data_IF_910776979206
#
_entry.id   IF_910776979206
#
_cell.length_a   1.000
_cell.length_b   1.000
_cell.length_c   1.000
_cell.angle_alpha   90.00
_cell.angle_beta   90.00
_cell.angle_gamma   90.00
#
_symmetry.space_group_name_H-M   'P 1'
#
loop_
_entity.id
_entity.type
_entity.pdbx_description
1 polymer ?
#
# COMPACT_ATOMS: atom_id res chain seq x y z
N UNK A 1 -8.86 -14.41 -12.53
CA UNK A 1 -10.11 -13.70 -12.18
C UNK A 1 -10.84 -13.90 -13.52
N UNK A 2 -12.57 -13.60 -13.87
CA UNK A 2 -13.38 -13.56 -14.79
C UNK A 2 -12.97 -12.01 -15.55
N UNK A 3 -13.63 -12.07 -17.00
CA UNK A 3 -14.01 -10.68 -17.44
C UNK A 3 -15.11 -10.22 -16.52
N UNK A 4 -15.86 -10.97 -16.37
CA UNK A 4 -17.35 -10.26 -15.30
C UNK A 4 -16.59 -9.82 -13.85
N UNK A 5 -15.83 -10.36 -13.55
CA UNK A 5 -15.41 -10.22 -12.16
C UNK A 5 -14.67 -8.72 -12.22
N UNK A 6 -13.74 -8.73 -12.94
CA UNK A 6 -13.18 -7.59 -13.77
C UNK A 6 -13.85 -6.16 -13.77
N UNK A 7 -14.89 -6.70 -14.74
CA UNK A 7 -16.34 -5.30 -14.69
C UNK A 7 -16.61 -5.05 -13.73
N UNK A 8 -17.17 -5.92 -13.07
CA UNK A 8 -17.91 -5.63 -11.53
C UNK A 8 -16.53 -4.67 -10.89
N UNK A 9 -15.47 -4.95 -10.52
CA UNK A 9 -13.89 -4.01 -10.20
C UNK A 9 -14.68 -2.43 -10.48
N UNK A 10 -14.20 -2.46 -11.84
CA UNK A 10 -14.53 -1.25 -13.06
C UNK A 10 -15.77 -0.76 -12.70
N UNK A 11 -16.58 -0.99 -12.74
CA UNK A 11 -18.23 -0.54 -12.14
C UNK A 11 -17.44 0.31 -10.72
N UNK A 12 -17.69 -0.37 -9.62
CA UNK A 12 -16.99 0.05 -8.47
C UNK A 12 -16.32 0.95 -8.20
N UNK A 13 -15.37 0.99 -9.17
CA UNK A 13 -14.53 2.26 -9.49
C UNK A 13 -14.51 3.52 -9.78
N UNK A 14 -15.44 3.45 -11.07
CA UNK A 14 -16.12 4.30 -11.29
C UNK A 14 -17.19 4.82 -10.41
N UNK A 15 -17.75 3.91 -9.66
CA UNK A 15 -18.98 4.78 -8.82
C UNK A 15 -18.18 5.03 -7.40
N UNK A 16 -16.95 5.46 -7.36
CA UNK A 16 -16.43 5.68 -6.05
C UNK A 16 -15.76 6.69 -6.22
N UNK A 17 -15.39 7.24 -7.71
CA UNK A 17 -14.65 8.26 -8.43
C UNK A 17 -16.41 9.17 -8.33
N UNK A 18 -17.08 8.87 -8.98
CA UNK A 18 -18.31 9.46 -8.59
C UNK A 18 -18.86 10.18 -7.41
N UNK A 19 -19.00 9.29 -6.66
CA UNK A 19 -19.39 9.57 -4.82
C UNK A 19 -18.31 10.50 -4.73
N UNK A 20 -16.88 10.67 -4.07
CA UNK A 20 -15.81 11.62 -4.16
C UNK A 20 -16.03 12.90 -4.88
N UNK A 21 -16.31 12.68 -6.36
CA UNK A 21 -16.53 13.88 -7.00
C UNK A 21 -17.98 14.87 -6.81
N UNK A 22 -18.90 14.14 -5.78
CA UNK A 22 -20.09 14.74 -5.95
C UNK A 22 -19.98 15.18 -4.24
N UNK A 23 -19.19 14.29 -3.55
CA UNK A 23 -19.14 14.64 -2.46
C UNK A 23 -18.66 16.18 -1.93
N UNK A 24 -17.27 16.34 -3.17
CA UNK A 24 -16.23 17.69 -3.43
C UNK A 24 -17.42 19.17 -4.25
N UNK A 25 -18.38 18.59 -4.64
CA UNK A 25 -19.17 19.18 -5.13
C UNK A 25 -20.01 19.50 -4.20
N UNK A 26 -20.99 19.42 -3.58
CA UNK A 26 -21.98 19.22 -2.71
C UNK A 26 -21.48 20.02 -1.58
N UNK A 27 -20.22 19.75 -0.80
CA UNK A 27 -19.63 19.93 0.79
C UNK A 27 -18.60 20.51 0.81
N UNK A 28 -17.72 21.14 -0.57
CA UNK A 28 -16.46 21.69 -0.71
C UNK A 28 -15.77 20.78 -0.41
N UNK A 29 -16.01 19.63 0.78
CA UNK A 29 -14.92 18.33 1.10
C UNK A 29 -15.57 17.08 0.86
N UNK A 30 -14.68 16.32 1.82
CA UNK A 30 -14.98 14.62 1.42
C UNK A 30 -15.14 13.59 2.80
N UNK A 31 -16.24 13.01 2.60
CA UNK A 31 -16.97 12.68 4.08
C UNK A 31 -16.53 11.17 4.06
N UNK A 32 -15.23 10.93 4.79
CA UNK A 32 -14.63 10.28 4.86
C UNK A 32 -14.74 8.74 5.66
N UNK A 33 -16.03 8.79 6.37
CA UNK A 33 -16.90 8.11 7.21
C UNK A 33 -17.13 6.28 6.59
N UNK A 34 -17.05 6.68 5.55
CA UNK A 34 -17.09 5.33 4.89
C UNK A 34 -15.47 4.52 4.17
N UNK A 35 -14.58 5.47 4.41
CA UNK A 35 -13.30 4.82 3.75
C UNK A 35 -12.71 4.63 2.28
N UNK A 36 -13.86 5.50 1.70
CA UNK A 36 -14.12 5.07 -0.20
C UNK A 36 -12.68 5.37 -0.58
N UNK A 37 -11.96 6.43 0.16
CA UNK A 37 -10.82 6.95 -0.67
C UNK A 37 -9.39 5.89 -0.17
N UNK A 38 -9.41 4.81 0.23
CA UNK A 38 -8.60 4.09 0.74
C UNK A 38 -9.08 2.60 0.06
N UNK A 39 -9.82 2.36 -0.25
CA UNK A 39 -10.76 1.01 -1.31
C UNK A 39 -9.46 1.18 -2.11
N UNK A 40 -10.15 2.36 -3.20
CA UNK A 40 -9.46 2.30 -4.41
C UNK A 40 -8.14 1.43 -4.89
N UNK A 41 -7.48 1.69 -4.07
CA UNK A 41 -5.89 1.00 -4.37
C UNK A 41 -5.75 -0.66 -4.34
N UNK A 42 -6.67 -1.03 -3.40
CA UNK A 42 -7.10 -2.42 -3.63
C UNK A 42 -7.91 -3.22 -4.77
N UNK A 43 -8.79 -2.22 -5.44
CA UNK A 43 -9.67 -2.13 -6.40
C UNK A 43 -8.72 -2.54 -7.72
N UNK A 44 -7.78 -1.46 -7.87
CA UNK A 44 -6.70 -1.35 -9.04
C UNK A 44 -6.21 -2.26 -9.37
N UNK A 45 -5.44 -2.98 -8.03
CA UNK A 45 -4.36 -4.15 -7.82
C UNK A 45 -5.27 -5.13 -8.20
N UNK A 46 -6.45 -5.64 -7.68
CA UNK A 46 -7.07 -6.55 -8.37
C UNK A 46 -7.05 -6.70 -9.64
N UNK A 47 -7.00 -5.73 -10.59
CA UNK A 47 -7.60 -5.92 -12.28
C UNK A 47 -5.90 -6.08 -12.57
N UNK A 48 -5.40 -5.22 -11.88
CA UNK A 48 -3.52 -5.12 -12.10
C UNK A 48 -4.21 -3.49 -12.88
N UNK A 49 -4.71 -2.73 -13.06
CA UNK A 49 -4.74 -1.62 -13.41
C UNK A 49 -3.98 -0.73 -12.99
N UNK A 50 -2.28 -1.02 -13.24
CA UNK A 50 -1.34 0.57 -12.71
C UNK A 50 -1.62 1.38 -13.08
N UNK A 51 -1.81 1.88 -14.44
CA UNK A 51 -1.88 2.90 -14.91
C UNK A 51 -3.31 4.07 -14.35
N UNK A 52 -4.26 3.03 -14.69
CA UNK A 52 -5.69 4.02 -13.84
C UNK A 52 -5.50 4.46 -12.22
N UNK A 53 -4.50 3.14 -11.30
CA UNK A 53 -4.58 3.64 -9.87
C UNK A 53 -3.08 4.47 -9.83
N UNK A 54 -1.93 5.15 -11.04
CA UNK A 54 -1.41 5.69 -10.89
C UNK A 54 -1.75 7.53 -10.79
N UNK A 55 -3.00 7.46 -11.62
CA UNK A 55 -3.62 8.46 -11.73
C UNK A 55 -4.73 8.80 -10.56
N UNK A 56 -5.33 8.00 -9.68
CA UNK A 56 -5.48 7.93 -8.82
C UNK A 56 -5.01 8.01 -7.89
N UNK A 57 -3.76 7.80 -7.39
CA UNK A 57 -2.08 8.22 -6.18
C UNK A 57 -2.24 10.00 -6.52
N UNK A 58 -2.35 10.28 -7.47
CA UNK A 58 -2.22 11.91 -8.34
C UNK A 58 -2.99 12.69 -7.62
N UNK A 59 -4.36 12.24 -7.98
CA UNK A 59 -5.80 12.58 -7.19
C UNK A 59 -5.77 12.78 -6.06
N UNK A 60 -5.22 11.59 -5.53
CA UNK A 60 -4.83 11.69 -3.75
C UNK A 60 -4.35 12.66 -3.15
N UNK A 61 -3.02 12.68 -3.83
CA UNK A 61 -2.19 13.78 -3.04
C UNK A 61 -2.42 15.28 -3.62
N UNK A 62 -3.47 15.58 -4.39
CA UNK A 62 -3.63 16.63 -4.27
C UNK A 62 -4.79 17.09 -3.43
N UNK A 63 -5.54 16.40 -3.44
CA UNK A 63 -6.80 16.36 -2.31
C UNK A 63 -6.74 15.92 -1.01
N UNK A 64 -5.42 15.41 -0.35
CA UNK A 64 -5.33 15.25 0.82
C UNK A 64 -3.70 15.11 1.14
N UNK A 65 -3.31 16.59 1.21
CA UNK A 65 -1.40 16.75 1.12
C UNK A 65 -1.52 16.35 2.63
N UNK A 66 -2.18 16.64 3.43
CA UNK A 66 -2.24 16.65 4.64
C UNK A 66 -2.08 14.88 5.63
N UNK A 67 -2.45 13.78 4.49
CA UNK A 67 -2.77 12.73 4.96
C UNK A 67 -1.69 11.71 5.08
N UNK A 68 -1.62 11.47 6.52
CA UNK A 68 -0.79 10.52 6.95
C UNK A 68 -1.16 9.12 6.21
N UNK A 69 -1.78 8.97 5.77
CA UNK A 69 -2.00 7.52 5.21
C UNK A 69 -2.16 6.22 6.03
N UNK A 70 -3.09 5.27 5.64
CA UNK A 70 -2.91 4.01 6.06
C UNK A 70 -1.70 3.61 5.67
N UNK A 71 -1.22 2.25 6.56
CA UNK A 71 0.30 1.91 6.08
C UNK A 71 -0.10 0.93 4.99
N UNK A 72 -1.07 -0.06 4.89
CA UNK A 72 -1.34 -0.55 3.85
C UNK A 72 -1.74 0.28 2.14
N UNK A 73 -2.61 2.03 2.40
CA UNK A 73 -2.58 2.36 1.32
C UNK A 73 -1.29 2.48 1.12
N UNK A 74 0.14 2.92 1.31
CA UNK A 74 1.40 3.45 1.49
C UNK A 74 1.82 1.86 0.48
N UNK A 75 1.45 0.84 1.37
CA UNK A 75 1.95 -0.33 0.98
C UNK A 75 2.10 -0.40 -0.94
N UNK A 76 0.24 -0.73 -0.46
CA UNK A 76 -0.13 -1.02 -1.85
C UNK A 76 0.47 -0.32 -2.92
N UNK A 77 0.48 1.40 -2.67
CA UNK A 77 0.99 1.81 -3.46
C UNK A 77 2.35 2.10 -4.36
N UNK A 78 3.44 1.61 -3.56
CA UNK A 78 4.85 1.51 -3.78
C UNK A 78 4.53 0.32 -4.78
N UNK A 79 3.90 -0.49 -5.09
CA UNK A 79 4.00 -1.68 -5.94
C UNK A 79 3.72 -0.92 -7.26
N UNK A 80 2.59 0.02 -7.46
CA UNK A 80 2.14 0.67 -8.73
C UNK A 80 3.01 1.62 -9.20
N UNK A 81 3.90 2.34 -8.44
CA UNK A 81 5.22 3.35 -9.08
C UNK A 81 6.65 2.34 -9.13
N UNK A 82 6.66 1.07 -8.59
CA UNK A 82 7.70 0.38 -9.31
C UNK A 82 6.89 -0.25 -10.56
N UNK A 83 5.69 -0.88 -10.71
CA UNK A 83 5.08 -1.55 -11.91
C UNK A 83 5.08 -0.76 -12.68
N UNK A 84 4.82 1.12 -12.65
CA UNK A 84 4.82 1.85 -14.12
C UNK A 84 6.21 2.53 -13.90
N UNK A 85 7.52 2.32 -13.65
CA UNK A 85 8.62 2.47 -13.87
C UNK A 85 8.93 4.09 -13.49
N UNK A 86 8.62 4.25 -12.44
CA UNK A 86 8.59 5.80 -12.08
C UNK A 86 9.72 5.49 -10.41
N UNK A 87 10.52 5.00 -11.08
CA UNK A 87 12.15 4.47 -10.13
C UNK A 87 12.56 5.19 -8.78
N UNK A 88 12.15 6.77 -9.42
CA UNK A 88 13.16 8.06 -8.59
C UNK A 88 12.24 8.29 -7.14
N UNK A 89 10.93 7.79 -7.31
CA UNK A 89 9.66 8.24 -6.55
C UNK A 89 9.92 6.92 -5.54
N UNK A 90 9.78 5.53 -5.92
CA UNK A 90 9.58 4.70 -5.02
C UNK A 90 10.57 4.25 -3.97
N UNK A 91 11.62 4.62 -4.00
CA UNK A 91 12.70 4.24 -2.78
C UNK A 91 12.42 4.77 -1.86
N UNK A 92 12.00 6.55 -1.92
CA UNK A 92 11.47 7.41 -1.33
C UNK A 92 9.88 7.06 0.09
N UNK A 93 8.98 6.10 -1.40
CA UNK A 93 7.65 5.89 -0.99
C UNK A 93 7.82 4.64 -0.08
N UNK A 94 8.62 3.58 -0.63
CA UNK A 94 9.00 2.42 -0.08
C UNK A 94 9.51 2.69 1.59
N UNK A 95 10.67 3.29 1.65
CA UNK A 95 10.66 3.91 3.21
C UNK A 95 9.50 4.38 3.72
N UNK A 96 9.06 5.44 3.02
CA UNK A 96 7.18 6.02 4.13
C UNK A 96 6.87 4.84 4.51
N UNK A 97 6.57 3.87 3.71
CA UNK A 97 5.64 2.64 3.61
C UNK A 97 6.23 1.74 5.10
N UNK A 98 7.81 1.44 4.63
CA UNK A 98 8.55 0.93 6.10
C UNK A 98 8.35 1.46 7.06
N UNK A 99 8.40 2.64 7.22
CA UNK A 99 8.49 3.05 8.89
C UNK A 99 7.04 3.40 9.10
N UNK A 100 5.89 3.60 8.04
CA UNK A 100 4.86 3.72 8.80
C UNK A 100 3.78 2.10 9.56
N UNK A 101 4.52 1.05 8.98
CA UNK A 101 4.32 -0.59 9.59
C UNK A 101 5.63 -1.11 8.77
N UNK A 102 6.84 -1.29 9.75
CA UNK A 102 8.16 -2.19 9.62
C UNK A 102 7.65 -3.70 9.09
N UNK A 103 6.80 -4.28 9.22
CA UNK A 103 6.39 -5.56 9.43
C UNK A 103 5.72 -5.79 7.89
N UNK A 104 4.86 -5.04 7.52
CA UNK A 104 4.34 -5.27 6.13
C UNK A 104 5.33 -5.94 5.24
N UNK A 105 6.46 -5.39 4.58
CA UNK A 105 7.38 -6.15 3.68
C UNK A 105 7.66 -7.35 4.25
N UNK A 106 8.30 -7.38 5.38
CA UNK A 106 8.60 -8.67 6.13
C UNK A 106 7.39 -9.94 5.88
N UNK A 107 6.02 -9.87 6.22
CA UNK A 107 4.71 -10.33 5.95
C UNK A 107 4.29 -10.61 4.54
N UNK A 108 4.45 -9.56 3.65
CA UNK A 108 4.45 -9.74 2.47
C UNK A 108 5.75 -10.86 1.85
N UNK A 109 6.39 -11.26 2.26
CA UNK A 109 7.93 -11.72 1.86
C UNK A 109 7.75 -13.30 2.46
N UNK A 110 6.42 -13.59 3.30
CA UNK A 110 6.52 -14.68 4.16
C UNK A 110 7.94 -14.68 4.82
N UNK A 111 8.23 -13.92 5.63
CA UNK A 111 8.85 -13.87 6.33
C UNK A 111 8.09 -13.64 8.05
N UNK A 112 9.16 -14.38 9.11
CA UNK A 112 8.53 -14.50 10.12
C UNK A 112 8.54 -12.87 10.44
N UNK A 113 7.39 -12.25 11.83
CA UNK A 113 7.11 -11.01 12.04
C UNK A 113 7.93 -11.57 13.19
N UNK A 114 9.18 -10.63 13.17
CA UNK A 114 9.77 -10.96 14.94
C UNK A 114 9.76 -9.09 15.43
N UNK A 115 9.07 -8.86 16.63
CA UNK A 115 8.71 -7.63 17.17
C UNK A 115 10.25 -7.10 17.15
N UNK A 116 10.23 -5.73 16.56
CA UNK A 116 10.97 -4.75 17.08
C UNK A 116 10.94 -4.21 18.00
N UNK A 117 11.70 -4.14 19.01
CA UNK A 117 11.88 -3.00 20.29
C UNK A 117 11.90 -1.66 19.74
N UNK A 118 10.65 -1.07 19.32
CA UNK A 118 10.74 0.51 18.81
C UNK A 118 9.51 0.80 19.63
N UNK A 119 9.24 2.68 19.72
CA UNK A 119 8.27 2.96 20.20
C UNK A 119 7.50 3.23 18.83
N UNK A 120 5.92 2.60 19.67
CA UNK A 120 5.02 2.62 18.36
C UNK A 120 3.69 3.43 19.42
N UNK A 121 3.16 4.28 18.39
CA UNK A 121 3.02 5.41 18.53
C UNK A 121 1.28 4.99 18.39
N UNK A 122 0.88 4.41 17.76
CA UNK A 122 -0.38 3.59 17.00
C UNK A 122 -0.33 2.11 16.78
N UNK A 123 -1.82 1.87 16.71
CA UNK A 123 -2.37 0.33 16.78
C UNK A 123 -1.79 -0.13 15.06
N UNK A 124 -1.62 1.27 13.85
CA UNK A 124 -0.53 1.06 12.93
C UNK A 124 0.58 0.69 12.77
N UNK A 125 1.55 0.72 13.86
CA UNK A 125 2.84 0.64 13.85
C UNK A 125 3.05 -1.10 14.41
N UNK A 126 2.27 -1.70 15.26
CA UNK A 126 1.95 -2.87 15.54
C UNK A 126 1.70 -4.00 14.77
N UNK A 127 2.81 -4.87 14.71
CA UNK A 127 2.85 -6.46 14.06
C UNK A 127 1.59 -6.90 14.08
N UNK A 128 0.26 -6.76 14.96
CA UNK A 128 -0.78 -7.09 14.47
C UNK A 128 -1.27 -6.85 13.14
N UNK A 129 -1.17 -5.39 13.48
CA UNK A 129 -1.52 -4.56 11.85
C UNK A 129 -1.63 -5.19 10.31
N UNK A 130 -0.52 -6.18 10.29
CA UNK A 130 -0.60 -6.95 9.18
C UNK A 130 -1.32 -8.02 8.77
N UNK A 131 -2.58 -8.22 9.88
CA UNK A 131 -3.55 -9.07 9.22
C UNK A 131 -4.28 -8.72 8.57
N UNK A 132 -4.49 -6.82 8.35
CA UNK A 132 -5.26 -6.40 7.36
C UNK A 132 -4.61 -6.71 6.35
N UNK A 133 -3.30 -6.96 5.95
CA UNK A 133 -2.59 -7.41 4.36
C UNK A 133 -3.57 -8.55 4.19
N UNK A 134 -4.59 -8.40 3.05
CA UNK A 134 -5.51 -9.74 2.43
C UNK A 134 -5.04 -9.87 0.97
N UNK A 135 -4.08 -9.79 0.52
CA UNK A 135 -3.51 -9.50 -0.87
C UNK A 135 -2.98 -10.81 -1.34
N UNK A 136 -3.08 -12.06 -1.48
CA UNK A 136 -2.96 -13.48 -1.32
C UNK A 136 -2.76 -13.06 -3.03
N UNK A 137 -4.12 -13.57 -3.37
CA UNK A 137 -4.24 -13.76 -4.81
C UNK A 137 -3.72 -12.82 -6.03
N UNK A 138 -2.81 -11.53 -5.50
CA UNK A 138 -2.02 -10.52 -6.02
C UNK A 138 -0.76 -10.26 -6.13
N UNK A 139 -0.06 -11.03 -4.61
CA UNK A 139 1.04 -11.31 -4.26
C UNK A 139 2.33 -11.59 -5.48
N UNK A 140 1.57 -12.79 -6.30
CA UNK A 140 2.00 -13.76 -7.53
C UNK A 140 2.67 -12.20 -8.12
N UNK A 141 1.98 -11.61 -8.84
CA UNK A 141 2.10 -10.72 -10.02
C UNK A 141 3.03 -9.91 -9.37
N UNK A 142 2.87 -9.13 -8.35
CA UNK A 142 3.49 -8.20 -7.35
C UNK A 142 5.54 -9.08 -7.69
N UNK A 143 5.40 -10.47 -7.50
CA UNK A 143 6.47 -10.64 -7.15
C UNK A 143 7.45 -10.99 -8.70
N UNK A 144 7.15 -10.93 -9.35
CA UNK A 144 7.38 -11.27 -11.01
C UNK A 144 8.35 -10.31 -11.37
N UNK A 145 8.70 -9.26 -10.71
CA UNK A 145 9.38 -8.01 -11.26
C UNK A 145 10.97 -7.89 -10.75
N UNK A 146 11.48 -8.04 -11.40
CA UNK A 146 13.30 -8.34 -11.11
C UNK A 146 13.80 -7.19 -10.99
N UNK A 147 13.58 -5.81 -11.11
CA UNK A 147 14.34 -4.81 -10.30
C UNK A 147 14.19 -3.81 -9.44
N UNK A 148 12.67 -4.02 -8.99
CA UNK A 148 12.32 -3.25 -7.68
C UNK A 148 11.84 -4.35 -6.56
N UNK A 149 12.58 -5.47 -6.85
CA UNK A 149 12.27 -6.51 -5.62
C UNK A 149 13.47 -6.33 -4.77
N UNK A 150 14.69 -6.18 -5.53
CA UNK A 150 16.06 -6.40 -4.64
C UNK A 150 16.40 -5.26 -3.59
N UNK A 151 15.66 -4.14 -3.73
CA UNK A 151 15.45 -2.98 -2.79
C UNK A 151 14.16 -3.10 -1.21
N UNK A 152 12.81 -3.83 -2.01
CA UNK A 152 11.99 -3.88 -1.15
C UNK A 152 12.01 -5.24 -0.06
N UNK A 153 13.25 -6.43 -0.82
CA UNK A 153 13.69 -7.39 0.12
C UNK A 153 14.45 -6.75 1.40
N UNK A 154 15.62 -6.04 0.34
CA UNK A 154 16.58 -5.50 1.59
C UNK A 154 15.78 -4.80 2.81
N UNK A 155 14.67 -4.28 2.62
CA UNK A 155 13.73 -3.68 3.52
C UNK A 155 13.15 -4.94 4.71
N UNK A 156 13.00 -6.14 4.06
CA UNK A 156 12.16 -7.15 4.84
C UNK A 156 13.92 -7.83 5.29
N UNK A 157 14.50 -7.80 4.84
CA UNK A 157 15.72 -8.27 5.86
C UNK A 157 16.53 -7.27 6.75
N UNK A 158 15.73 -5.96 7.28
CA UNK A 158 16.70 -4.99 7.96
C UNK A 158 15.71 -5.62 9.63
N UNK A 159 14.54 -5.98 9.66
CA UNK A 159 14.21 -6.74 10.76
C UNK A 159 14.84 -7.82 11.35
N UNK A 160 15.35 -8.93 10.59
CA UNK A 160 16.41 -9.27 10.58
C UNK A 160 17.81 -9.07 11.35
N UNK A 161 18.12 -7.99 11.08
CA UNK A 161 19.55 -7.37 11.41
C UNK A 161 19.50 -6.98 12.29
N UNK A 162 18.51 -6.45 13.18
CA UNK A 162 18.53 -6.33 14.29
C UNK A 162 18.25 -7.38 15.43
N UNK A 163 18.61 -8.90 14.43
CA UNK A 163 18.74 -9.57 15.75
C UNK A 163 20.10 -9.81 15.68
N UNK A 164 20.60 -10.26 15.08
CA UNK A 164 21.89 -10.55 15.02
C UNK A 164 23.01 -9.54 15.88
N UNK A 165 22.85 -8.22 15.76
CA UNK A 165 23.58 -7.70 16.21
C UNK A 165 23.16 -7.88 17.78
N UNK A 166 22.10 -7.72 18.07
CA UNK A 166 21.51 -7.96 19.95
C UNK A 166 21.58 -9.32 20.52
N UNK A 167 21.57 -10.18 19.93
CA UNK A 167 22.05 -11.66 20.32
C UNK A 167 23.27 -11.92 20.58
N UNK A 168 24.71 -10.61 20.29
CA UNK A 168 26.07 -10.64 20.42
C UNK A 168 26.02 -9.74 21.93
N UNK A 169 25.08 -9.86 22.79
CA UNK A 169 25.86 -8.85 23.97
C UNK A 169 25.13 -9.85 24.94
#
# INVERSE_FOLDING_TARGET
>A
MTPKQIERIQTKIKMIRSVLTEEKRKYGGYHDGRGLRYAMPELYLSIQDFKGRLNYTGWFDKNFPDDIRNPIFLFKRTFILFKNNKLKEPDSKALKSYFSNSYLFGKFFDRPIIPIDKYEVSNFDLPEFTACLTFQKTKQCLLTLPAGLKSLRRLSDLNLFHRTFRSKK
#
